data_IF_847546667510
#
_entry.id   IF_847546667510
#
_cell.length_a   1.000
_cell.length_b   1.000
_cell.length_c   1.000
_cell.angle_alpha   90.00
_cell.angle_beta   90.00
_cell.angle_gamma   90.00
#
_symmetry.space_group_name_H-M   'P 1'
#
loop_
_entity.id
_entity.type
_entity.pdbx_description
1 polymer ?
#
# COMPACT_ATOMS: atom_id res chain seq x y z
N UNK A 1 -10.52 -1.41 -24.81
CA UNK A 1 -9.73 -2.30 -23.64
C UNK A 1 -10.83 -2.69 -22.50
N UNK A 2 -10.56 -1.85 -21.93
CA UNK A 2 -12.31 -1.66 -20.59
C UNK A 2 -13.52 -1.23 -21.16
N UNK A 3 -14.65 -1.72 -20.21
CA UNK A 3 -15.96 -1.26 -20.86
C UNK A 3 -17.02 -1.15 -19.60
N UNK A 4 -17.68 -0.82 -19.10
CA UNK A 4 -18.26 -1.12 -18.42
C UNK A 4 -19.47 -2.05 -18.81
N UNK A 5 -19.38 -2.48 -19.61
CA UNK A 5 -20.12 -3.99 -20.10
C UNK A 5 -18.91 -5.32 -18.92
N UNK A 6 -17.80 -5.13 -18.63
CA UNK A 6 -16.70 -5.70 -17.90
C UNK A 6 -16.71 -5.36 -16.80
N UNK A 7 -17.57 -5.38 -15.88
CA UNK A 7 -17.38 -4.70 -14.50
C UNK A 7 -17.68 -5.32 -13.60
N UNK A 8 -17.68 -5.10 -12.27
CA UNK A 8 -18.34 -5.23 -10.84
C UNK A 8 -17.55 -4.44 -9.44
N UNK A 9 -18.80 -3.73 -9.18
CA UNK A 9 -18.62 -3.06 -8.18
C UNK A 9 -18.32 -3.59 -6.33
N UNK A 10 -18.22 -3.08 -6.00
CA UNK A 10 -18.20 -2.98 -4.17
C UNK A 10 -18.91 -1.78 -3.97
N UNK A 11 -19.34 -1.05 -2.89
CA UNK A 11 -19.40 0.20 -2.23
C UNK A 11 -18.32 1.77 -2.37
N UNK A 12 -16.69 1.00 -2.42
CA UNK A 12 -15.90 2.02 -2.93
C UNK A 12 -15.17 1.72 -3.56
N UNK A 13 -15.21 0.55 -4.35
CA UNK A 13 -14.52 0.39 -5.65
C UNK A 13 -15.24 -0.10 -6.85
N UNK A 14 -14.66 0.32 -8.33
CA UNK A 14 -15.20 -0.67 -9.66
C UNK A 14 -14.13 -1.45 -9.98
N UNK A 15 -14.43 -2.49 -10.35
CA UNK A 15 -13.26 -3.56 -10.50
C UNK A 15 -13.50 -3.67 -12.30
N UNK A 16 -12.80 -3.43 -12.87
CA UNK A 16 -12.87 -3.64 -14.65
C UNK A 16 -12.30 -4.50 -15.55
N UNK A 17 -12.48 -5.38 -15.87
CA UNK A 17 -11.40 -5.93 -16.86
C UNK A 17 -10.98 -5.90 -18.66
N UNK A 18 -10.04 -6.17 -18.62
CA UNK A 18 -9.42 -6.32 -20.43
C UNK A 18 -11.20 -7.64 -21.39
N UNK A 19 -11.09 -7.02 -22.08
CA UNK A 19 -11.62 -7.69 -23.49
C UNK A 19 -10.93 -9.55 -23.17
N UNK A 20 -9.91 -9.80 -23.16
CA UNK A 20 -9.58 -11.26 -23.39
C UNK A 20 -9.94 -12.14 -22.43
N UNK A 21 -10.81 -11.21 -21.29
CA UNK A 21 -11.18 -12.23 -20.54
C UNK A 21 -12.44 -13.01 -20.81
N UNK A 22 -13.47 -11.83 -21.62
CA UNK A 22 -14.99 -12.27 -21.87
C UNK A 22 -15.31 -11.63 -20.63
N UNK A 23 -16.90 -11.86 -20.71
CA UNK A 23 -17.76 -11.90 -19.77
C UNK A 23 -17.58 -12.23 -18.18
N UNK A 24 -16.68 -13.08 -17.88
CA UNK A 24 -16.83 -13.89 -16.40
C UNK A 24 -15.37 -13.77 -16.23
N UNK A 25 -14.84 -13.39 -15.21
CA UNK A 25 -13.35 -13.56 -14.67
C UNK A 25 -13.00 -15.02 -14.08
N UNK A 26 -14.27 -15.38 -13.53
CA UNK A 26 -14.23 -16.92 -13.26
C UNK A 26 -13.79 -18.02 -13.81
N UNK A 27 -14.14 -17.81 -15.11
CA UNK A 27 -13.86 -19.14 -16.67
C UNK A 27 -13.77 -18.26 -17.90
N UNK A 28 -12.55 -17.30 -17.53
CA UNK A 28 -11.54 -16.54 -18.85
C UNK A 28 -11.07 -18.01 -19.37
N UNK A 29 -10.94 -17.56 -21.14
CA UNK A 29 -10.17 -18.26 -22.00
C UNK A 29 -8.56 -18.33 -20.87
N UNK A 30 -7.83 -19.28 -21.63
CA UNK A 30 -6.37 -19.82 -21.46
C UNK A 30 -6.03 -18.57 -22.33
N UNK A 31 -4.76 -17.88 -21.61
CA UNK A 31 -3.29 -17.31 -22.44
C UNK A 31 -2.47 -17.90 -22.06
N UNK A 32 -2.06 -18.37 -23.79
CA UNK A 32 -0.76 -19.13 -24.35
C UNK A 32 -0.98 -20.75 -22.89
N UNK A 33 -1.98 -21.24 -22.44
CA UNK A 33 -1.50 -22.55 -22.30
C UNK A 33 -2.10 -22.21 -20.69
N UNK A 34 -1.73 -20.85 -20.13
CA UNK A 34 -1.64 -20.01 -18.43
C UNK A 34 -2.93 -19.93 -18.16
N UNK A 35 -3.82 -20.49 -17.11
CA UNK A 35 -5.32 -19.97 -16.61
C UNK A 35 -5.22 -18.78 -16.23
N UNK A 36 -6.06 -18.42 -16.62
CA UNK A 36 -6.67 -16.71 -16.34
C UNK A 36 -7.57 -16.22 -15.38
N UNK A 37 -8.01 -17.08 -14.69
CA UNK A 37 -8.87 -17.39 -13.84
C UNK A 37 -8.90 -16.32 -12.68
N UNK A 38 -9.72 -15.17 -11.80
CA UNK A 38 -10.10 -14.55 -10.82
C UNK A 38 -10.76 -14.90 -10.27
N UNK A 39 -10.70 -14.99 -8.98
CA UNK A 39 -11.90 -15.42 -7.97
C UNK A 39 -12.27 -13.49 -7.37
N UNK A 40 -13.21 -13.05 -8.54
CA UNK A 40 -14.20 -12.01 -8.24
C UNK A 40 -14.28 -12.05 -6.78
N UNK A 41 -15.28 -12.90 -6.24
CA UNK A 41 -15.63 -12.52 -4.97
C UNK A 41 -15.08 -12.25 -3.66
N UNK A 42 -13.60 -13.20 -4.10
CA UNK A 42 -12.43 -12.97 -3.16
C UNK A 42 -12.23 -11.75 -3.31
N UNK A 43 -12.12 -11.18 -4.36
CA UNK A 43 -11.23 -9.96 -5.00
C UNK A 43 -12.27 -8.85 -4.23
N UNK A 44 -13.64 -8.85 -4.66
CA UNK A 44 -14.21 -8.04 -3.64
C UNK A 44 -14.28 -7.82 -2.46
N UNK A 45 -14.27 -8.96 -1.88
CA UNK A 45 -14.44 -9.03 -0.40
C UNK A 45 -13.05 -8.51 0.16
N UNK A 46 -12.21 -8.78 -0.45
CA UNK A 46 -10.64 -8.11 0.12
C UNK A 46 -10.10 -6.61 0.10
N UNK A 47 -11.05 -6.46 -0.98
CA UNK A 47 -10.37 -4.92 -1.72
C UNK A 47 -11.44 -4.05 -0.79
N UNK A 48 -12.39 -4.16 -0.71
CA UNK A 48 -13.11 -3.53 0.41
C UNK A 48 -13.14 -3.11 2.04
N UNK A 49 -12.69 -4.90 2.25
CA UNK A 49 -12.10 -5.14 3.76
C UNK A 49 -10.94 -3.80 3.72
N UNK A 50 -10.00 -3.69 2.63
CA UNK A 50 -8.91 -3.22 2.88
C UNK A 50 -8.61 -1.49 2.93
N UNK A 51 -9.76 -1.59 1.35
CA UNK A 51 -10.23 -0.01 1.21
C UNK A 51 -11.12 1.06 3.08
N UNK A 52 -11.70 0.34 3.59
CA UNK A 52 -12.54 0.82 4.55
C UNK A 52 -11.24 0.68 5.56
N UNK A 53 -10.08 -0.06 5.72
CA UNK A 53 -9.16 0.12 6.92
C UNK A 53 -8.33 1.40 6.55
N UNK A 54 -7.75 1.63 5.52
CA UNK A 54 -7.11 2.55 5.09
C UNK A 54 -7.79 4.11 4.82
N UNK A 55 -8.86 4.10 5.10
CA UNK A 55 -9.86 4.83 5.36
C UNK A 55 -10.19 5.53 6.37
N UNK A 56 -10.66 4.11 6.97
CA UNK A 56 -11.37 4.64 8.54
C UNK A 56 -10.29 4.43 9.96
N UNK A 57 -9.47 3.37 9.88
CA UNK A 57 -8.48 3.63 10.67
C UNK A 57 -7.15 3.74 10.13
N UNK A 58 -6.32 3.80 9.29
CA UNK A 58 -5.45 5.05 9.13
C UNK A 58 -5.12 6.35 8.36
N UNK A 59 -6.95 6.48 8.22
CA UNK A 59 -6.77 8.00 7.59
C UNK A 59 -6.01 8.43 6.72
N UNK A 60 -5.64 7.81 5.76
CA UNK A 60 -4.78 7.81 4.51
C UNK A 60 -5.64 9.16 3.51
N UNK A 61 -6.80 9.27 3.84
CA UNK A 61 -7.66 10.15 2.98
C UNK A 61 -8.72 11.14 4.07
N UNK A 62 -8.72 12.55 3.85
CA UNK A 62 -9.94 13.29 4.77
C UNK A 62 -11.07 13.33 4.46
N UNK A 63 -11.89 13.55 5.36
CA UNK A 63 -13.32 14.46 4.75
C UNK A 63 -13.45 15.02 3.75
N UNK A 64 -14.34 14.61 2.58
CA UNK A 64 -14.18 15.54 1.32
C UNK A 64 -13.16 15.12 0.37
N UNK A 65 -12.64 14.03 0.58
CA UNK A 65 -11.80 13.45 -0.78
C UNK A 65 -12.92 12.91 -1.85
N UNK A 66 -12.21 13.12 -2.84
CA UNK A 66 -13.05 12.69 -4.03
C UNK A 66 -13.45 11.11 -4.19
N UNK A 67 -12.61 10.53 -3.46
CA UNK A 67 -12.67 9.04 -2.70
C UNK A 67 -14.43 8.88 -2.27
N UNK A 68 -14.91 9.57 -1.87
CA UNK A 68 -16.55 10.18 -1.21
C UNK A 68 -17.54 10.13 -2.56
N UNK A 69 -16.82 10.51 -3.74
CA UNK A 69 -17.97 10.86 -5.15
C UNK A 69 -17.38 9.86 -5.73
N UNK A 70 -16.42 9.28 -5.90
CA UNK A 70 -16.26 8.41 -7.19
C UNK A 70 -15.54 6.82 -6.15
N UNK A 71 -15.60 6.02 -6.85
CA UNK A 71 -15.28 4.98 -6.21
C UNK A 71 -13.66 4.24 -7.17
N UNK A 72 -12.80 4.00 -6.09
CA UNK A 72 -11.16 3.68 -6.66
C UNK A 72 -11.74 2.55 -7.52
N UNK A 73 -10.09 3.02 -8.42
CA UNK A 73 -10.31 1.62 -9.79
C UNK A 73 -9.85 0.95 -9.49
N UNK A 74 -10.05 -0.45 -9.72
CA UNK A 74 -9.40 -2.10 -10.24
C UNK A 74 -9.17 -2.34 -11.44
N UNK A 75 -8.08 -1.99 -11.74
CA UNK A 75 -7.89 -2.99 -13.66
C UNK A 75 -7.20 -3.91 -14.06
N UNK A 76 -8.00 -4.91 -13.70
CA UNK A 76 -7.63 -6.24 -14.11
C UNK A 76 -6.97 -6.51 -16.01
N UNK A 77 -6.03 -6.61 -15.89
CA UNK A 77 -4.83 -6.65 -16.77
C UNK A 77 -4.84 -7.99 -17.60
N UNK A 78 -5.54 -8.85 -18.88
CA UNK A 78 -5.29 -10.01 -19.34
C UNK A 78 -4.00 -10.12 -19.82
N UNK A 79 -3.12 -10.29 -19.31
CA UNK A 79 -1.54 -10.46 -19.30
C UNK A 79 -0.65 -11.43 -18.72
N UNK A 80 0.60 -12.43 -19.13
CA UNK A 80 0.94 -12.98 -18.23
C UNK A 80 2.34 -12.38 -17.82
N UNK A 81 2.41 -10.90 -17.70
CA UNK A 81 3.70 -9.85 -17.81
C UNK A 81 4.10 -10.13 -15.83
N UNK A 82 3.04 -10.16 -15.11
CA UNK A 82 3.25 -10.40 -13.96
C UNK A 82 3.48 -9.14 -13.13
N UNK A 83 2.65 -7.94 -13.27
CA UNK A 83 2.82 -6.96 -12.67
C UNK A 83 1.70 -6.58 -11.91
N UNK A 84 1.86 -5.86 -10.57
CA UNK A 84 0.86 -5.19 -10.30
C UNK A 84 1.53 -3.85 -10.04
N UNK A 85 0.43 -2.23 -9.80
CA UNK A 85 1.60 -1.17 -9.79
C UNK A 85 -0.07 -0.36 -9.24
N UNK A 86 0.01 0.43 -8.64
CA UNK A 86 -0.98 1.54 -7.80
C UNK A 86 -0.51 2.72 -8.53
N UNK A 87 -1.27 3.95 -8.37
CA UNK A 87 -1.52 5.04 -8.82
C UNK A 87 -2.85 5.71 -8.67
N UNK A 88 -3.12 6.89 -9.53
CA UNK A 88 -4.28 7.87 -9.56
C UNK A 88 -5.17 7.20 -11.38
N UNK A 89 -6.50 7.80 -11.18
CA UNK A 89 -6.66 7.68 -13.09
C UNK A 89 -6.87 8.93 -12.91
N UNK A 90 -6.48 9.96 -14.08
CA UNK A 90 -6.57 11.42 -14.34
C UNK A 90 -5.99 12.33 -13.04
N UNK A 91 -5.56 12.12 -12.32
CA UNK A 91 -5.16 12.48 -11.01
C UNK A 91 -6.53 13.60 -10.18
N UNK A 92 -7.25 12.33 -10.06
CA UNK A 92 -8.91 12.73 -9.83
C UNK A 92 -9.04 11.30 -8.76
N UNK A 93 -8.71 10.49 -8.99
CA UNK A 93 -9.11 8.83 -8.24
C UNK A 93 -8.02 7.96 -8.13
N UNK A 94 -8.04 7.72 -7.07
CA UNK A 94 -6.87 6.36 -6.88
C UNK A 94 -7.25 4.99 -7.86
N UNK A 95 -6.51 4.57 -8.28
CA UNK A 95 -6.69 3.51 -9.29
C UNK A 95 -5.76 2.54 -9.05
N UNK A 96 -5.70 1.13 -9.23
CA UNK A 96 -4.07 -0.26 -9.39
C UNK A 96 -4.66 -0.46 -10.47
N UNK A 97 -3.42 -1.35 -11.42
CA UNK A 97 -3.70 -2.41 -11.99
C UNK A 97 -3.42 -4.07 -11.73
N UNK A 98 -3.42 -4.92 -12.22
CA UNK A 98 -2.98 -6.11 -11.99
C UNK A 98 -3.34 -6.84 -12.71
N UNK A 99 -2.27 -7.82 -13.06
CA UNK A 99 -2.35 -9.64 -13.90
C UNK A 99 -2.99 -10.44 -12.88
N UNK A 100 -3.46 -11.74 -13.84
CA UNK A 100 -4.16 -12.48 -12.88
C UNK A 100 -3.06 -13.59 -11.79
N UNK A 101 -1.70 -13.24 -12.42
CA UNK A 101 -1.19 -13.96 -11.32
C UNK A 101 -0.89 -13.54 -9.99
N UNK A 102 -1.13 -12.27 -10.12
CA UNK A 102 -1.31 -11.56 -9.10
C UNK A 102 -2.21 -11.56 -7.71
N UNK A 103 -3.33 -12.28 -8.43
CA UNK A 103 -4.55 -12.56 -7.72
C UNK A 103 -4.75 -13.77 -7.27
N UNK A 104 -3.92 -14.51 -7.41
CA UNK A 104 -4.13 -16.12 -7.03
C UNK A 104 -4.27 -16.19 -5.35
N UNK A 105 -3.50 -15.50 -4.66
CA UNK A 105 -3.31 -15.72 -3.34
C UNK A 105 -4.57 -14.97 -2.75
N UNK A 106 -4.85 -15.55 -1.56
CA UNK A 106 -6.61 -15.43 -1.34
C UNK A 106 -6.44 -14.03 -0.49
N UNK A 107 -4.93 -13.98 0.25
CA UNK A 107 -5.17 -12.74 1.45
C UNK A 107 -4.55 -11.49 0.57
N UNK A 108 -4.17 -11.68 -0.80
CA UNK A 108 -4.42 -10.55 -2.05
C UNK A 108 -3.08 -9.46 -1.52
N UNK A 109 -2.02 -10.16 -0.81
CA UNK A 109 -0.90 -9.29 0.06
C UNK A 109 -0.24 -8.50 -1.74
N UNK A 110 -0.03 -8.64 -3.08
CA UNK A 110 -0.27 -7.50 -3.84
C UNK A 110 -1.16 -6.04 -4.05
N UNK A 111 -2.27 -7.28 -4.01
CA UNK A 111 -3.62 -6.12 -4.15
C UNK A 111 -3.17 -5.21 -2.84
N UNK A 112 -2.93 -5.25 -1.73
CA UNK A 112 -3.37 -4.67 -0.50
C UNK A 112 -2.05 -3.57 -0.79
N UNK A 113 -1.28 -4.17 -1.08
CA UNK A 113 0.10 -3.20 -1.27
C UNK A 113 -0.31 -2.21 -2.81
N UNK A 114 -0.55 -2.44 -3.75
CA UNK A 114 -1.00 -1.46 -4.79
C UNK A 114 -2.25 -0.42 -4.44
N UNK A 115 -3.35 -0.34 -3.83
CA UNK A 115 -4.34 -0.17 -2.89
C UNK A 115 -3.77 0.62 -2.26
N UNK A 116 -2.46 0.29 -1.42
CA UNK A 116 -1.62 1.64 -0.31
C UNK A 116 -1.36 2.77 -1.59
N UNK A 117 -0.70 2.35 -2.38
CA UNK A 117 -0.25 3.41 -3.36
C UNK A 117 -1.18 4.26 -4.17
N UNK A 118 -2.61 3.35 -4.58
CA UNK A 118 -3.92 4.44 -4.57
C UNK A 118 -4.31 5.31 -3.74
N UNK A 119 -4.24 4.96 -2.46
CA UNK A 119 -4.59 5.67 -0.83
C UNK A 119 -3.54 7.00 -0.89
N UNK A 120 -2.24 6.52 -1.31
CA UNK A 120 -1.24 7.82 -1.40
C UNK A 120 -1.24 8.72 -1.92
N UNK A 121 -1.53 8.45 -3.65
CA UNK A 121 -1.76 9.02 -4.89
C UNK A 121 -3.08 9.78 -4.71
N UNK A 122 -4.47 9.28 -3.88
CA UNK A 122 -5.55 9.98 -3.99
C UNK A 122 -5.47 11.15 -2.81
N UNK A 123 -4.43 10.85 -1.61
CA UNK A 123 -4.49 12.76 -1.07
C UNK A 123 -3.72 13.66 -1.58
N UNK A 124 -2.57 12.81 -2.63
CA UNK A 124 -2.05 14.07 -3.91
C UNK A 124 -2.98 14.45 -4.70
N UNK A 125 -4.31 13.53 -5.02
CA UNK A 125 -5.18 14.10 -6.13
C UNK A 125 -6.37 15.21 -5.47
N UNK A 126 -6.28 14.60 -3.97
CA UNK A 126 -7.46 15.64 -2.91
C UNK A 126 -6.42 16.99 -2.43
N UNK A 127 -5.40 16.94 -3.42
CA UNK A 127 -4.48 18.59 -2.66
C UNK A 127 -3.70 18.48 -1.41
N UNK A 128 -3.63 16.96 -0.83
CA UNK A 128 -3.45 17.10 0.48
C UNK A 128 -1.52 16.44 0.02
N UNK A 129 -0.90 16.95 0.84
CA UNK A 129 0.73 16.81 1.09
C UNK A 129 1.33 17.27 -0.60
N UNK A 130 2.90 16.87 -0.37
CA UNK A 130 3.55 17.42 -1.59
C UNK A 130 4.19 15.84 -1.98
N UNK A 131 4.18 15.35 -3.24
CA UNK A 131 4.64 13.88 -3.63
C UNK A 131 6.58 14.54 -3.00
N UNK A 132 6.92 13.85 -2.03
CA UNK A 132 8.51 14.04 -1.66
C UNK A 132 9.69 13.12 -3.12
N UNK A 133 10.53 13.78 -3.27
CA UNK A 133 11.09 13.19 -4.13
C UNK A 133 11.91 11.57 -3.63
N UNK A 134 12.07 11.02 -4.71
CA UNK A 134 12.47 9.62 -4.73
C UNK A 134 11.50 8.64 -4.04
N UNK A 135 11.25 7.58 -4.25
CA UNK A 135 10.07 6.37 -4.09
C UNK A 135 10.59 5.82 -3.18
N UNK A 136 11.07 5.99 -1.83
CA UNK A 136 11.64 4.74 -0.97
C UNK A 136 10.31 4.93 -0.48
N UNK A 137 10.12 5.96 -0.13
CA UNK A 137 8.87 5.91 1.07
C UNK A 137 7.38 5.68 0.99
N UNK A 138 6.65 5.65 -0.14
CA UNK A 138 5.94 5.64 -0.94
C UNK A 138 5.58 3.59 -1.20
N UNK A 139 7.19 2.96 -0.99
CA UNK A 139 7.02 1.72 -1.46
C UNK A 139 6.73 1.36 0.43
N UNK A 140 8.13 1.74 1.15
CA UNK A 140 7.79 1.30 2.14
C UNK A 140 6.46 1.71 3.04
N UNK A 141 5.64 2.63 2.48
CA UNK A 141 4.39 2.77 3.25
C UNK A 141 2.80 2.13 2.76
N UNK A 142 3.47 1.64 1.57
CA UNK A 142 2.61 0.60 0.79
C UNK A 142 2.79 -0.99 1.72
N UNK A 143 3.81 -0.85 2.03
CA UNK A 143 4.32 -2.47 2.81
C UNK A 143 3.75 -2.27 3.76
N UNK A 144 3.94 -1.35 4.81
CA UNK A 144 3.63 -0.88 6.03
C UNK A 144 2.34 -0.76 5.95
N UNK A 145 1.29 -0.46 5.37
CA UNK A 145 -0.37 -0.52 4.44
C UNK A 145 -0.80 -2.19 4.68
N UNK A 146 -0.27 -2.67 3.74
CA UNK A 146 -0.37 -4.71 3.24
C UNK A 146 -0.07 -4.61 5.20
N UNK A 147 1.07 -4.19 5.67
CA UNK A 147 1.01 -5.57 7.36
C UNK A 147 0.25 -5.17 7.99
N UNK A 148 -0.98 -4.00 8.03
CA UNK A 148 -1.73 -3.46 8.87
C UNK A 148 -2.96 -4.55 8.50
N UNK A 149 -3.38 -4.69 7.32
CA UNK A 149 -4.49 -5.82 7.16
C UNK A 149 -3.82 -7.39 6.42
N UNK A 150 -2.78 -7.28 6.51
CA UNK A 150 -2.26 -8.78 6.88
C UNK A 150 -1.23 -8.96 7.68
N UNK A 151 -1.72 -9.23 8.73
CA UNK A 151 -0.84 -9.44 10.00
C UNK A 151 0.79 -10.80 9.78
N UNK A 152 -0.26 -11.65 9.32
CA UNK A 152 0.92 -12.74 8.59
C UNK A 152 1.65 -12.29 7.47
N UNK A 153 2.14 -11.60 6.95
CA UNK A 153 2.57 -10.86 5.62
C UNK A 153 4.18 -11.65 5.50
N UNK A 154 4.86 -11.06 7.14
CA UNK A 154 6.12 -11.13 7.36
C UNK A 154 6.13 -12.89 7.36
N UNK A 155 5.21 -13.65 7.40
CA UNK A 155 5.65 -15.34 7.15
C UNK A 155 5.31 -15.73 6.13
N UNK A 156 4.14 -15.39 5.31
CA UNK A 156 3.76 -15.61 4.03
C UNK A 156 5.10 -14.87 3.22
N UNK A 157 5.81 -13.63 3.05
CA UNK A 157 6.48 -13.11 2.30
C UNK A 157 7.96 -13.23 2.94
N UNK A 158 8.57 -14.45 3.61
CA UNK A 158 9.50 -14.54 4.81
C UNK A 158 11.06 -14.02 4.07
N UNK A 159 11.18 -13.72 2.17
CA UNK A 159 12.33 -13.45 1.34
C UNK A 159 12.46 -12.05 2.14
N UNK A 160 11.33 -10.86 2.33
CA UNK A 160 11.41 -9.94 2.48
C UNK A 160 12.56 -9.41 3.78
N UNK A 161 12.07 -10.22 5.19
CA UNK A 161 12.44 -10.25 6.06
C UNK A 161 13.93 -10.56 6.02
N UNK A 162 14.49 -12.08 5.13
CA UNK A 162 15.56 -12.54 5.26
C UNK A 162 16.92 -11.45 4.33
N UNK A 163 15.85 -11.29 3.58
CA UNK A 163 16.90 -9.56 2.73
C UNK A 163 17.44 -8.61 3.69
N UNK A 164 16.12 -7.93 4.53
CA UNK A 164 16.19 -7.22 5.61
C UNK A 164 17.30 -7.09 6.55
N UNK A 165 17.40 -8.28 6.94
CA UNK A 165 18.61 -8.82 7.77
C UNK A 165 20.04 -8.46 7.39
N UNK A 166 20.12 -9.08 5.72
CA UNK A 166 21.39 -9.24 5.76
C UNK A 166 21.70 -7.28 5.04
N UNK A 167 21.30 -6.37 5.26
CA UNK A 167 21.12 -4.86 5.09
C UNK A 167 20.38 -3.80 5.55
N UNK A 168 20.64 -4.52 7.04
CA UNK A 168 20.40 -3.40 8.40
C UNK A 168 21.15 -2.74 8.63
N UNK A 169 22.68 -2.52 8.20
CA UNK A 169 23.38 -1.58 8.20
C UNK A 169 23.33 -0.18 7.27
N UNK A 170 22.08 -0.11 6.62
CA UNK A 170 21.78 0.40 5.12
C UNK A 170 20.79 1.63 5.52
N UNK A 171 20.37 2.44 5.50
CA UNK A 171 19.61 3.31 5.82
C UNK A 171 18.07 3.00 5.37
N UNK A 172 17.40 3.00 6.32
CA UNK A 172 15.64 2.36 5.90
C UNK A 172 14.99 2.65 4.29
N UNK A 173 15.03 4.02 4.03
CA UNK A 173 14.86 4.64 2.97
C UNK A 173 16.11 4.66 1.82
N UNK A 174 16.88 3.08 2.16
CA UNK A 174 17.83 2.93 1.04
C UNK A 174 17.19 1.62 0.12
N UNK A 175 17.25 2.18 -1.74
CA UNK A 175 16.77 1.35 -2.00
C UNK A 175 16.75 -0.50 -1.96
N UNK A 176 17.23 -1.17 -1.54
CA UNK A 176 17.29 -2.24 -1.08
C UNK A 176 16.45 -2.87 0.12
N UNK A 177 16.09 -1.61 0.91
CA UNK A 177 15.14 -1.68 1.93
C UNK A 177 13.87 -1.12 2.24
N UNK A 178 13.60 -1.05 0.82
CA UNK A 178 12.28 0.18 0.75
C UNK A 178 10.67 -0.76 0.94
N UNK A 179 11.18 -2.14 0.14
CA UNK A 179 10.27 -3.13 0.52
C UNK A 179 10.16 -4.11 1.55
N UNK A 180 11.48 -3.52 2.52
CA UNK A 180 11.67 -4.87 3.19
C UNK A 180 11.76 -4.07 4.89
N UNK A 181 11.87 -3.03 5.32
CA UNK A 181 12.08 -2.36 6.18
C UNK A 181 10.37 -1.28 6.82
N UNK A 182 9.22 -1.74 6.39
CA UNK A 182 8.17 -1.02 7.28
C UNK A 182 8.13 -0.54 8.48
N UNK A 183 9.41 -1.44 9.27
CA UNK A 183 9.37 -1.27 10.72
C UNK A 183 9.63 -0.09 11.25
N UNK A 184 10.19 0.84 10.58
CA UNK A 184 10.18 2.47 11.30
C UNK A 184 8.75 2.80 11.02
N UNK A 185 8.02 2.53 10.18
CA UNK A 185 6.60 3.16 10.39
C UNK A 185 5.86 2.71 11.34
N UNK A 186 6.12 1.42 11.48
CA UNK A 186 5.48 0.61 12.77
C UNK A 186 5.93 0.98 13.74
N UNK A 187 7.14 1.68 14.55
CA UNK A 187 7.76 2.18 15.66
C UNK A 187 6.57 3.75 15.32
N UNK A 188 7.09 4.45 14.69
CA UNK A 188 6.17 5.74 14.53
C UNK A 188 4.97 5.63 14.99
N UNK A 189 3.87 5.03 14.09
CA UNK A 189 2.49 4.28 14.43
C UNK A 189 1.75 4.43 15.96
N UNK A 190 2.84 3.44 16.34
CA UNK A 190 2.84 2.34 18.34
C UNK A 190 2.98 4.11 19.04
N UNK A 191 4.15 5.38 18.45
CA UNK A 191 4.22 6.40 19.54
C UNK A 191 3.03 7.39 19.21
N UNK A 192 2.67 7.24 17.69
CA UNK A 192 1.64 8.80 17.36
C UNK A 192 0.44 8.46 17.72
N UNK A 193 0.04 7.09 17.14
CA UNK A 193 -1.49 6.38 16.55
C UNK A 193 -1.51 5.99 15.43
N UNK A 194 -2.23 4.94 15.18
CA UNK A 194 -2.39 4.47 13.95
C UNK A 194 -2.58 5.26 12.53
N UNK A 195 -3.24 6.29 12.76
CA UNK A 195 -3.28 7.61 11.89
C UNK A 195 -2.63 8.06 11.27
N UNK A 196 -1.39 8.42 11.69
CA UNK A 196 0.17 8.98 12.07
C UNK A 196 0.11 8.87 10.53
N UNK A 197 0.66 7.70 10.03
CA UNK A 197 1.36 7.82 8.51
C UNK A 197 0.68 8.26 7.31
N UNK A 198 -1.17 8.01 7.77
CA UNK A 198 -1.52 8.76 6.85
C UNK A 198 -1.57 10.50 6.73
N UNK A 199 -1.54 10.42 8.41
CA UNK A 199 -1.14 11.90 8.61
C UNK A 199 0.24 12.68 8.10
N UNK A 200 1.52 11.85 7.95
CA UNK A 200 2.75 12.13 7.68
C UNK A 200 2.55 12.18 5.93
N UNK A 201 2.00 11.57 5.42
CA UNK A 201 1.68 11.51 4.05
C UNK A 201 1.18 13.01 3.60
N UNK A 202 0.27 13.51 4.38
CA UNK A 202 -0.55 14.43 3.68
C UNK A 202 0.23 15.92 4.30
N UNK A 203 1.38 16.00 5.14
CA UNK A 203 1.70 17.21 5.70
C UNK A 203 3.30 17.11 5.03
N UNK A 204 3.51 16.42 3.81
CA UNK A 204 4.61 16.85 3.37
C UNK A 204 4.75 17.95 2.77
N UNK A 205 6.05 18.84 2.77
CA UNK A 205 5.75 20.08 2.16
C UNK A 205 6.85 19.96 1.21
N UNK A 206 6.87 20.97 -0.07
CA UNK A 206 7.67 21.21 -1.17
C UNK A 206 8.86 21.08 -0.60
N UNK A 207 10.52 20.77 -0.92
CA UNK A 207 11.45 20.79 -0.76
C UNK A 207 11.92 19.88 0.54
N UNK A 208 10.59 19.43 1.53
CA UNK A 208 10.95 18.36 2.46
C UNK A 208 11.51 16.73 1.91
N UNK A 209 11.92 16.18 2.63
CA UNK A 209 11.99 14.64 2.60
C UNK A 209 11.12 14.07 3.87
N UNK A 210 10.47 12.69 3.98
CA UNK A 210 9.60 11.96 4.94
C UNK A 210 9.93 12.28 6.20
N UNK A 211 11.61 12.26 6.81
CA UNK A 211 12.28 12.62 8.02
C UNK A 211 12.53 13.97 8.50
N UNK A 212 12.48 15.17 7.38
CA UNK A 212 12.43 15.74 7.50
C UNK A 212 10.65 16.83 7.80
N UNK A 213 10.04 15.84 7.24
CA UNK A 213 8.45 16.16 7.69
C UNK A 213 8.05 15.75 9.09
N UNK A 214 8.63 14.39 9.44
CA UNK A 214 8.21 14.18 10.23
C UNK A 214 8.73 14.87 11.71
N UNK A 215 10.36 15.15 11.41
CA UNK A 215 10.43 15.89 12.61
C UNK A 215 10.12 17.20 12.37
N UNK A 216 9.66 17.86 11.87
CA UNK A 216 8.98 19.09 11.91
C UNK A 216 7.42 19.04 13.05
N UNK A 217 6.76 17.72 11.94
CA UNK A 217 5.60 17.96 12.42
C UNK A 217 5.86 17.30 14.66
N UNK A 218 6.86 16.62 14.61
CA UNK A 218 7.30 16.17 15.75
C UNK A 218 7.99 17.03 16.91
N UNK A 219 8.39 18.13 15.74
CA UNK A 219 9.17 19.15 16.74
C UNK A 219 10.54 19.01 17.11
N UNK A 220 10.92 18.22 16.54
CA UNK A 220 12.35 17.36 16.94
C UNK A 220 13.57 18.34 16.56
N UNK A 221 14.92 18.29 17.35
CA UNK A 221 16.05 18.61 17.01
C UNK A 221 17.17 17.79 16.38
N UNK A 222 17.74 17.67 15.52
CA UNK A 222 18.69 16.65 15.21
C UNK A 222 18.80 15.38 16.44
N UNK A 223 19.66 15.65 17.15
CA UNK A 223 19.92 15.39 18.26
C UNK A 223 18.46 14.25 18.82
N UNK A 224 17.74 14.88 19.20
CA UNK A 224 16.31 14.22 19.49
C UNK A 224 16.15 12.92 18.74
N UNK A 225 15.63 13.49 17.32
CA UNK A 225 15.44 12.41 16.07
C UNK A 225 17.15 10.90 16.26
N UNK A 226 17.86 11.28 16.52
CA UNK A 226 19.05 10.75 16.48
C UNK A 226 18.72 9.59 17.62
N UNK A 227 18.44 9.96 18.84
CA UNK A 227 17.86 9.28 20.30
C UNK A 227 16.77 8.69 19.79
N UNK A 228 15.88 9.05 19.32
CA UNK A 228 14.43 8.27 18.53
C UNK A 228 14.48 6.90 17.60
N UNK A 229 15.88 7.11 16.82
CA UNK A 229 16.39 6.02 15.67
C UNK A 229 17.03 5.54 16.19
N UNK A 230 17.74 5.37 17.74
CA UNK A 230 18.45 4.17 18.45
C UNK A 230 17.35 3.82 18.92
N UNK A 231 16.33 4.23 19.47
CA UNK A 231 15.29 3.62 20.14
C UNK A 231 14.91 2.41 19.03
N UNK A 232 14.11 3.14 18.01
CA UNK A 232 13.68 1.96 17.27
C UNK A 232 14.66 1.36 16.54
N UNK A 233 15.82 1.38 16.31
CA UNK A 233 16.73 -0.06 15.99
C UNK A 233 16.50 -0.87 17.49
N UNK A 234 17.02 -0.16 18.55
CA UNK A 234 16.62 -1.55 19.69
C UNK A 234 15.50 -2.33 19.69
N UNK A 235 13.98 -1.80 19.59
CA UNK A 235 12.75 -2.24 19.58
C UNK A 235 12.84 -3.30 18.07
N UNK A 236 13.71 -3.10 16.87
CA UNK A 236 13.47 -4.02 15.95
C UNK A 236 14.78 -5.01 16.15
N UNK A 237 15.59 -4.76 16.93
CA UNK A 237 16.94 -6.05 17.23
C UNK A 237 15.74 -7.36 18.12
N UNK A 238 15.52 -6.24 18.87
CA UNK A 238 14.34 -7.49 20.01
C UNK A 238 12.79 -7.93 19.19
N UNK A 239 12.94 -7.18 18.43
CA UNK A 239 11.27 -7.40 17.46
C UNK A 239 10.31 -7.42 18.59
N UNK A 240 10.22 -6.58 19.06
CA UNK A 240 9.20 -6.30 20.17
C UNK A 240 8.08 -4.87 19.90
N UNK A 241 7.46 -5.37 18.59
CA UNK A 241 6.78 -4.40 18.51
C UNK A 241 5.19 -4.99 18.87
N UNK A 242 4.20 -4.21 18.97
CA UNK A 242 2.97 -4.81 20.00
C UNK A 242 2.17 -5.80 19.00
N UNK A 243 2.25 -5.43 17.42
CA UNK A 243 1.08 -5.54 16.58
C UNK A 243 2.04 -7.21 16.90
N UNK A 244 2.92 -7.68 16.73
CA UNK A 244 3.59 -9.14 16.61
C UNK A 244 3.20 -10.13 17.55
N UNK A 245 3.14 -9.31 18.69
CA UNK A 245 2.67 -10.23 19.59
C UNK A 245 0.89 -10.01 20.42
N UNK A 246 0.52 -9.49 18.94
CA UNK A 246 -1.44 -9.72 19.25
C UNK A 246 -1.84 -10.32 18.30
N UNK A 247 -0.66 -11.39 17.49
CA UNK A 247 -1.38 -11.98 16.36
C UNK A 247 -1.63 -13.95 17.04
#
# INVERSE_FOLDING_TARGET
>A
RYSSRRMSCTDNLAIFWEKGFGNDLAAPPDLEGHPMAVDLENLKYQLERFYLFYRDSLKFVKPGSQSEKYRMMSMIQYSLEGTAYGGDYDQVIGAFWATPNRLQDKRLNAVAHELGHSFQLQSIADGEGVAWGGNGIFEMGAQWMLWQVNPHWIDDETYHWDAFKKNTHKAFLHTENIYRSPYILEYWSERQGLPFIGELFRQGKKGEDPVMTYKRMQNLSQEQFNDEMFDAYQHLINFDYKRVFSI
#
